data_IF_488171843045
#
_entry.id   IF_488171843045
#
_cell.length_a   1.000
_cell.length_b   1.000
_cell.length_c   1.000
_cell.angle_alpha   90.00
_cell.angle_beta   90.00
_cell.angle_gamma   90.00
#
_symmetry.space_group_name_H-M   'P 1'
#
loop_
_entity.id
_entity.type
_entity.pdbx_description
1 polymer ?
#
# COMPACT_ATOMS: atom_id res chain seq x y z
N UNK A 1 28.25 -6.09 23.64
CA UNK A 1 27.02 -6.60 22.92
C UNK A 1 25.73 -6.27 23.39
N UNK A 2 25.11 -6.51 22.10
CA UNK A 2 24.01 -5.39 22.42
C UNK A 2 22.88 -6.67 22.41
N UNK A 3 22.00 -7.37 22.92
CA UNK A 3 21.20 -8.40 23.50
C UNK A 3 20.29 -8.24 22.33
N UNK A 4 19.70 -9.00 21.48
CA UNK A 4 18.67 -8.76 20.11
C UNK A 4 17.38 -9.40 21.03
N UNK A 5 16.46 -8.95 21.73
CA UNK A 5 15.37 -9.40 21.92
C UNK A 5 14.53 -9.29 20.53
N UNK A 6 14.48 -10.64 19.81
CA UNK A 6 13.82 -10.90 18.71
C UNK A 6 12.37 -11.64 19.19
N UNK A 7 11.69 -10.55 19.73
CA UNK A 7 9.94 -10.65 20.09
C UNK A 7 9.62 -11.56 18.98
N UNK A 8 9.05 -12.76 18.64
CA UNK A 8 8.47 -13.63 18.15
C UNK A 8 7.22 -12.98 17.44
N UNK A 9 7.45 -12.25 16.18
CA UNK A 9 6.28 -11.34 15.23
C UNK A 9 5.36 -12.68 14.67
N UNK A 10 4.38 -12.38 15.36
CA UNK A 10 3.01 -13.84 14.99
C UNK A 10 2.30 -12.75 13.91
N UNK A 11 2.35 -13.30 12.53
CA UNK A 11 1.83 -12.68 11.48
C UNK A 11 0.47 -12.75 11.87
N UNK A 12 -0.09 -12.07 11.64
CA UNK A 12 -1.82 -11.73 11.24
C UNK A 12 -2.45 -12.88 11.14
N UNK A 13 -3.73 -12.93 11.15
CA UNK A 13 -4.33 -14.02 10.11
C UNK A 13 -4.34 -13.34 8.76
N UNK A 14 -4.75 -12.34 8.66
CA UNK A 14 -4.97 -11.29 7.57
C UNK A 14 -3.48 -11.42 6.41
N UNK A 15 -2.33 -11.53 7.34
CA UNK A 15 -0.93 -11.88 6.13
C UNK A 15 -0.97 -13.17 5.89
N UNK A 16 -1.90 -14.14 7.21
CA UNK A 16 -1.41 -15.67 6.59
C UNK A 16 -2.31 -15.77 5.29
N UNK A 17 -3.47 -15.37 5.67
CA UNK A 17 -4.53 -15.75 4.12
C UNK A 17 -3.88 -14.64 2.69
N UNK A 18 -3.09 -13.83 2.45
CA UNK A 18 -2.70 -12.83 1.63
C UNK A 18 -1.24 -13.98 1.48
N UNK A 19 -0.31 -14.42 2.17
CA UNK A 19 0.70 -15.30 2.04
C UNK A 19 0.06 -16.69 0.97
N UNK A 20 -1.02 -16.93 1.59
CA UNK A 20 -1.89 -18.62 1.11
C UNK A 20 -2.61 -18.40 -0.05
N UNK A 21 -3.05 -17.25 -0.10
CA UNK A 21 -3.39 -16.80 -1.47
C UNK A 21 -2.19 -16.64 -2.79
N UNK A 22 -1.31 -15.81 -2.72
CA UNK A 22 -0.20 -15.69 -3.18
C UNK A 22 0.38 -16.68 -3.50
N UNK A 23 0.57 -17.80 -2.46
CA UNK A 23 1.35 -19.50 -2.93
C UNK A 23 0.72 -20.45 -3.80
N UNK A 24 -0.78 -19.66 -3.70
CA UNK A 24 -1.65 -20.76 -4.51
C UNK A 24 -1.78 -19.86 -5.85
N UNK A 25 -1.86 -18.42 -6.26
CA UNK A 25 -1.14 -18.44 -7.24
C UNK A 25 -0.13 -18.46 -8.39
N UNK A 26 0.71 -18.80 -7.54
CA UNK A 26 2.41 -19.39 -8.03
C UNK A 26 2.08 -21.52 -7.95
N UNK A 27 1.55 -21.48 -7.36
CA UNK A 27 1.61 -23.36 -8.02
C UNK A 27 0.07 -23.36 -9.36
N UNK A 28 -0.74 -22.29 -9.37
CA UNK A 28 -1.04 -22.09 -10.83
C UNK A 28 -0.21 -21.22 -12.27
N UNK A 29 1.53 -21.01 -11.46
CA UNK A 29 2.29 -20.47 -12.41
C UNK A 29 1.56 -18.97 -12.90
N UNK A 30 1.59 -18.10 -11.81
CA UNK A 30 1.39 -16.68 -11.88
C UNK A 30 2.42 -16.23 -11.24
N UNK A 31 2.95 -15.51 -12.78
CA UNK A 31 4.35 -14.97 -12.25
C UNK A 31 4.09 -12.95 -12.51
N UNK A 32 3.09 -12.66 -12.22
CA UNK A 32 3.26 -11.09 -11.59
C UNK A 32 1.85 -11.05 -10.90
N UNK A 33 1.90 -10.78 -9.65
CA UNK A 33 1.51 -10.36 -8.24
C UNK A 33 1.71 -9.00 -8.06
N UNK A 34 0.65 -8.73 -7.39
CA UNK A 34 0.67 -7.14 -6.50
C UNK A 34 -0.17 -6.99 -5.71
N UNK A 35 0.62 -6.95 -4.44
CA UNK A 35 -0.32 -7.02 -3.04
C UNK A 35 -0.40 -5.84 -2.71
N UNK A 36 -1.52 -4.93 -2.48
CA UNK A 36 -1.94 -3.65 -2.40
C UNK A 36 -2.46 -3.83 -1.00
N UNK A 37 -1.99 -2.49 -0.53
CA UNK A 37 -2.80 -2.48 0.85
C UNK A 37 -3.12 -0.49 1.08
N UNK A 38 -4.39 -0.06 1.55
CA UNK A 38 -4.66 1.14 1.50
C UNK A 38 -5.16 1.33 2.98
N UNK A 39 -4.34 1.32 4.23
CA UNK A 39 -4.68 1.24 5.25
C UNK A 39 -4.51 2.73 6.13
N UNK A 40 -5.29 2.63 7.00
CA UNK A 40 -5.16 3.52 8.33
C UNK A 40 -4.82 3.25 9.68
N UNK A 41 -3.26 3.92 10.25
CA UNK A 41 -2.59 3.17 11.36
C UNK A 41 -3.21 4.58 12.39
N UNK A 42 -3.81 3.85 13.23
CA UNK A 42 -4.35 4.85 14.28
C UNK A 42 -6.32 4.95 13.89
N UNK A 43 -6.58 5.22 13.12
CA UNK A 43 -7.92 5.17 12.66
C UNK A 43 -9.14 4.06 13.39
N UNK A 44 -9.77 4.76 13.94
CA UNK A 44 -11.13 3.20 14.36
C UNK A 44 -11.83 2.66 12.71
N UNK A 45 -10.97 2.15 12.06
CA UNK A 45 -11.88 1.11 11.22
C UNK A 45 -12.84 0.22 11.85
N UNK A 46 -14.07 0.34 10.63
CA UNK A 46 -15.24 -0.22 12.03
C UNK A 46 -16.15 -0.30 9.88
N UNK A 47 -16.26 -2.12 10.21
CA UNK A 47 -17.03 -2.88 8.55
C UNK A 47 -18.22 -3.47 9.89
N UNK A 48 -19.08 -2.32 9.91
CA UNK A 48 -20.68 -2.34 10.19
C UNK A 48 -21.26 -2.79 8.82
N UNK A 49 -21.46 -4.11 9.12
CA UNK A 49 -22.59 -4.60 8.06
C UNK A 49 -22.97 -5.63 9.36
N UNK A 50 -24.71 -4.94 9.24
CA UNK A 50 -25.70 -5.47 10.48
C UNK A 50 -26.05 -6.69 10.05
N UNK A 51 -25.43 -7.73 9.33
CA UNK A 51 -25.48 -9.21 9.60
C UNK A 51 -24.08 -9.84 9.50
N UNK A 52 -23.26 -9.66 9.98
CA UNK A 52 -21.91 -10.34 9.56
C UNK A 52 -21.11 -10.50 11.35
N UNK A 53 -21.07 -11.89 11.62
CA UNK A 53 -20.90 -12.47 12.77
C UNK A 53 -19.11 -12.04 12.73
N UNK A 54 -18.61 -11.02 11.93
CA UNK A 54 -17.11 -10.69 12.21
C UNK A 54 -17.35 -9.04 12.65
N UNK A 55 -16.86 -9.61 14.10
CA UNK A 55 -16.87 -8.22 15.05
C UNK A 55 -15.37 -8.14 15.25
N UNK A 56 -14.79 -7.72 14.35
CA UNK A 56 -13.03 -7.23 14.25
C UNK A 56 -12.36 -6.21 14.98
N UNK A 57 -12.54 -7.15 16.38
CA UNK A 57 -11.83 -5.59 17.57
C UNK A 57 -10.83 -5.79 16.58
N UNK A 58 -10.11 -4.71 15.81
CA UNK A 58 -8.80 -4.48 15.47
C UNK A 58 -8.57 -3.82 14.23
N UNK A 59 -7.74 -3.66 13.92
CA UNK A 59 -7.13 -2.64 12.52
C UNK A 59 -7.41 -3.16 11.09
N UNK A 60 -8.86 -2.80 10.47
CA UNK A 60 -9.34 -2.90 9.28
C UNK A 60 -8.18 -2.63 8.15
N UNK A 61 -7.88 -3.78 7.41
CA UNK A 61 -6.92 -3.07 6.47
C UNK A 61 -7.22 -4.03 5.24
N UNK A 62 -7.73 -2.84 4.41
CA UNK A 62 -8.03 -3.89 2.68
C UNK A 62 -7.25 -4.57 2.28
N UNK A 63 -7.13 -5.12 1.79
CA UNK A 63 -6.05 -6.12 1.09
C UNK A 63 -6.11 -6.45 -0.37
N UNK A 64 -5.99 -6.16 -1.36
CA UNK A 64 -6.07 -5.73 -2.86
C UNK A 64 -4.88 -6.96 -3.23
N UNK A 65 -5.07 -8.20 -4.08
CA UNK A 65 -4.38 -9.15 -4.66
C UNK A 65 -4.43 -8.98 -6.29
N UNK A 66 -3.74 -7.75 -7.04
CA UNK A 66 -3.92 -7.91 -8.52
C UNK A 66 -2.74 -9.13 -9.09
N UNK A 67 -3.67 -10.30 -10.01
CA UNK A 67 -2.26 -10.68 -10.61
C UNK A 67 -2.87 -10.60 -12.09
N UNK A 68 -1.57 -11.50 -13.05
CA UNK A 68 -2.28 -11.74 -14.10
C UNK A 68 -1.82 -12.66 -14.88
N UNK A 69 -2.90 -13.57 -15.52
CA UNK A 69 -2.61 -14.77 -16.43
C UNK A 69 -3.67 -15.29 -17.37
N UNK A 70 -3.08 -15.69 -18.13
CA UNK A 70 -3.38 -15.42 -19.56
C UNK A 70 -3.53 -14.07 -20.19
N UNK A 71 -2.74 -13.51 -19.87
CA UNK A 71 -2.71 -11.65 -20.83
C UNK A 71 -3.91 -11.34 -19.80
N UNK A 72 -4.89 -11.68 -18.99
CA UNK A 72 -5.79 -11.23 -18.10
C UNK A 72 -5.83 -11.10 -17.06
N UNK A 73 -5.80 -9.94 -16.05
CA UNK A 73 -5.56 -8.82 -15.00
C UNK A 73 -7.09 -9.50 -13.90
N UNK A 74 -6.47 -10.07 -12.91
CA UNK A 74 -8.17 -10.54 -11.86
C UNK A 74 -7.59 -9.45 -10.84
N UNK A 75 -8.50 -9.30 -9.76
CA UNK A 75 -8.31 -8.55 -8.57
C UNK A 75 -8.94 -9.36 -7.65
N UNK A 76 -8.60 -9.81 -6.31
CA UNK A 76 -8.95 -10.54 -5.21
C UNK A 76 -9.10 -9.61 -4.11
N UNK A 77 -10.34 -9.45 -3.55
CA UNK A 77 -9.90 -8.58 -2.54
C UNK A 77 -10.20 -9.43 -0.96
N UNK A 78 -9.28 -9.32 -0.31
CA UNK A 78 -9.31 -9.75 0.94
C UNK A 78 -9.34 -8.49 2.39
N UNK A 79 -9.79 -9.02 3.36
CA UNK A 79 -10.05 -8.54 4.83
C UNK A 79 -9.75 -9.43 5.74
N UNK A 80 -9.94 -8.52 7.08
CA UNK A 80 -10.18 -9.66 8.35
C UNK A 80 -11.01 -10.90 8.65
N UNK A 81 -12.03 -10.64 7.69
CA UNK A 81 -13.34 -10.92 7.84
C UNK A 81 -14.07 -11.79 6.20
N UNK A 82 -13.43 -11.35 5.14
CA UNK A 82 -13.88 -12.10 4.10
C UNK A 82 -13.13 -11.94 2.93
N UNK A 83 -13.13 -13.14 1.78
CA UNK A 83 -12.46 -13.55 0.80
C UNK A 83 -13.54 -12.85 -0.26
N UNK A 84 -13.46 -12.02 -1.14
CA UNK A 84 -14.05 -12.07 -2.69
C UNK A 84 -13.47 -12.83 -3.56
N UNK A 85 -14.44 -13.16 -4.57
CA UNK A 85 -13.82 -14.21 -5.64
C UNK A 85 -13.67 -13.00 -6.62
N UNK A 86 -12.25 -13.24 -7.39
CA UNK A 86 -11.46 -12.71 -8.25
C UNK A 86 -12.50 -11.88 -9.46
N UNK A 87 -11.89 -10.87 -9.30
CA UNK A 87 -12.88 -10.28 -10.89
C UNK A 87 -12.09 -9.93 -11.49
N UNK A 88 -12.76 -9.61 -12.98
CA UNK A 88 -11.47 -9.27 -14.32
C UNK A 88 -11.09 -7.39 -14.34
N UNK A 89 -10.00 -7.07 -14.28
CA UNK A 89 -9.38 -5.66 -14.00
C UNK A 89 -9.09 -5.57 -15.41
N UNK A 90 -9.86 -4.96 -16.29
CA UNK A 90 -10.02 -4.27 -17.92
C UNK A 90 -8.71 -3.03 -17.59
N UNK A 91 -8.75 -1.87 -16.94
CA UNK A 91 -7.87 -0.92 -17.11
C UNK A 91 -6.74 -1.27 -16.18
N UNK A 92 -5.68 -2.24 -16.54
CA UNK A 92 -4.15 -2.91 -16.23
C UNK A 92 -3.28 -2.01 -16.62
N UNK A 93 -3.27 -1.15 -17.19
CA UNK A 93 -1.86 -0.39 -17.37
C UNK A 93 -0.96 -0.03 -16.39
N UNK A 94 -1.11 -0.58 -15.40
CA UNK A 94 -0.29 -0.10 -14.43
C UNK A 94 1.11 -1.26 -14.39
N UNK A 95 0.89 -2.50 -14.91
CA UNK A 95 1.15 -3.80 -14.98
C UNK A 95 2.91 -3.25 -16.24
N UNK A 96 1.88 -2.42 -17.37
CA UNK A 96 3.07 -1.70 -18.37
C UNK A 96 3.61 -0.44 -17.73
N UNK A 97 2.89 0.10 -16.85
CA UNK A 97 3.72 1.52 -16.20
C UNK A 97 4.78 0.90 -15.45
N UNK A 98 4.53 -0.45 -14.81
CA UNK A 98 5.31 -1.14 -13.97
C UNK A 98 6.55 -1.46 -14.61
N UNK A 99 6.55 -2.56 -15.72
CA UNK A 99 7.72 -2.92 -16.38
C UNK A 99 8.72 -2.19 -17.36
N UNK A 100 7.87 -0.35 -17.31
CA UNK A 100 8.95 0.39 -18.27
C UNK A 100 9.67 0.65 -17.04
N UNK A 101 9.43 1.11 -15.55
CA UNK A 101 9.89 1.60 -14.38
C UNK A 101 10.11 0.89 -13.49
N UNK A 102 10.60 0.08 -13.71
CA UNK A 102 10.92 -1.44 -12.33
C UNK A 102 12.23 -0.73 -11.97
N UNK A 103 13.29 -0.41 -12.77
CA UNK A 103 14.43 0.31 -11.68
C UNK A 103 14.04 1.59 -10.87
N UNK A 104 13.00 2.21 -11.45
CA UNK A 104 13.62 3.78 -10.49
C UNK A 104 12.02 2.94 -9.85
N UNK A 105 11.44 2.00 -9.85
CA UNK A 105 10.10 2.14 -8.71
C UNK A 105 10.90 1.25 -7.07
N UNK A 106 11.82 0.38 -7.94
CA UNK A 106 12.99 -0.17 -7.07
C UNK A 106 13.64 0.38 -6.22
N UNK A 107 14.48 1.41 -6.83
CA UNK A 107 15.48 2.34 -5.69
C UNK A 107 14.83 3.74 -5.40
N UNK A 108 13.15 4.04 -5.62
CA UNK A 108 12.82 4.68 -4.95
C UNK A 108 12.06 4.66 -4.13
N UNK A 109 12.04 6.00 -3.49
CA UNK A 109 11.23 6.07 -1.83
C UNK A 109 10.30 7.25 -1.98
N UNK A 110 9.27 7.46 -1.77
CA UNK A 110 8.52 8.17 -1.35
C UNK A 110 9.17 8.98 -0.09
N UNK A 111 9.69 10.43 -0.20
CA UNK A 111 10.22 10.89 1.08
C UNK A 111 9.36 11.31 2.31
N UNK A 112 9.89 11.39 3.35
CA UNK A 112 8.54 11.83 4.43
C UNK A 112 8.30 13.05 4.49
N UNK A 113 7.87 13.41 4.66
CA UNK A 113 6.96 14.89 5.37
C UNK A 113 8.06 15.62 6.02
N UNK A 114 8.69 16.53 5.03
CA UNK A 114 10.31 17.42 5.97
C UNK A 114 9.88 18.49 5.74
N UNK A 115 10.33 19.35 6.53
CA UNK A 115 10.26 21.06 6.84
C UNK A 115 11.58 21.24 7.07
N UNK A 116 12.36 22.86 7.10
CA UNK A 116 13.65 23.65 6.94
C UNK A 116 12.45 23.81 8.66
N UNK A 117 13.36 23.68 9.50
CA UNK A 117 13.36 24.21 11.08
C UNK A 117 13.31 25.84 10.95
N UNK A 118 12.74 27.15 11.35
CA UNK A 118 12.94 28.09 11.21
C UNK A 118 14.30 28.92 12.03
N UNK A 119 14.58 28.29 13.15
CA UNK A 119 15.41 28.36 14.13
C UNK A 119 16.55 28.01 13.76
N UNK A 120 16.77 26.77 13.62
CA UNK A 120 17.98 26.48 13.65
C UNK A 120 18.28 26.18 11.52
N UNK A 121 17.54 26.27 10.82
CA UNK A 121 17.87 25.86 9.64
C UNK A 121 18.16 24.48 9.08
N UNK A 122 17.82 23.72 9.74
CA UNK A 122 18.05 22.09 9.79
C UNK A 122 16.62 21.80 9.18
N UNK A 123 16.74 20.62 8.62
CA UNK A 123 15.62 19.54 7.75
C UNK A 123 15.09 18.70 8.92
N UNK A 124 14.03 18.86 9.62
CA UNK A 124 13.29 18.32 10.44
C UNK A 124 12.04 17.32 9.74
N UNK A 125 12.04 16.08 9.62
CA UNK A 125 11.13 14.80 9.90
C UNK A 125 9.52 15.12 10.72
N UNK A 126 8.63 15.64 10.16
CA UNK A 126 7.24 15.12 11.26
C UNK A 126 6.81 14.15 10.49
N UNK A 127 6.46 13.70 11.72
CA UNK A 127 6.11 12.51 12.08
C UNK A 127 4.34 13.15 12.24
N UNK A 128 3.58 12.03 12.35
CA UNK A 128 1.88 12.42 12.79
C UNK A 128 1.73 10.35 13.52
N UNK A 129 0.98 10.31 14.55
CA UNK A 129 0.78 9.62 15.07
C UNK A 129 -0.58 8.51 14.50
N UNK A 130 -1.19 9.02 13.56
CA UNK A 130 -2.19 8.38 13.03
C UNK A 130 -2.25 8.85 11.13
N UNK A 131 -2.80 8.15 10.28
CA UNK A 131 -2.51 8.49 8.70
C UNK A 131 -2.61 7.26 8.24
N UNK A 132 -3.29 7.85 6.99
CA UNK A 132 -3.12 6.88 5.75
C UNK A 132 -2.11 6.51 5.59
N UNK A 133 -1.77 4.84 5.41
CA UNK A 133 -1.14 4.47 4.48
C UNK A 133 -1.14 3.12 3.66
N UNK A 134 0.14 3.47 2.81
CA UNK A 134 0.04 2.60 1.19
C UNK A 134 1.32 1.59 1.47
N UNK A 135 0.90 0.18 1.21
CA UNK A 135 1.49 -0.45 0.68
C UNK A 135 1.65 -1.16 -0.34
N UNK A 136 2.90 -1.57 -1.81
CA UNK A 136 2.33 -2.77 -1.92
C UNK A 136 3.79 -3.89 -2.25
N UNK A 137 3.78 -4.84 -2.69
CA UNK A 137 4.69 -5.86 -3.39
C UNK A 137 3.88 -5.78 -4.36
N UNK A 138 5.22 -6.16 -5.61
CA UNK A 138 5.24 -6.47 -6.77
C UNK A 138 6.10 -7.23 -7.22
N UNK A 139 5.51 -8.55 -6.79
CA UNK A 139 6.18 -9.89 -7.49
C UNK A 139 6.42 -10.79 -8.80
N UNK A 140 7.22 -10.55 -9.42
CA UNK A 140 7.18 -10.55 -10.81
C UNK A 140 8.56 -11.27 -11.07
N UNK A 141 8.02 -12.73 -11.31
CA UNK A 141 9.00 -14.15 -11.31
C UNK A 141 9.19 -13.95 -9.73
N UNK A 142 10.75 -14.35 -9.65
CA UNK A 142 11.39 -14.32 -8.41
C UNK A 142 11.81 -12.90 -8.11
N UNK A 143 11.20 -12.13 -8.80
CA UNK A 143 11.78 -10.74 -7.99
C UNK A 143 10.54 -10.09 -7.04
N UNK A 144 11.02 -9.54 -6.35
CA UNK A 144 9.97 -8.79 -5.63
C UNK A 144 10.42 -7.57 -4.78
N UNK A 145 9.48 -6.39 -5.63
CA UNK A 145 9.80 -4.88 -4.99
C UNK A 145 8.68 -4.63 -3.89
N UNK A 146 9.29 -4.10 -2.73
CA UNK A 146 8.23 -3.65 -1.67
C UNK A 146 8.55 -2.31 -1.47
N UNK A 147 7.15 -1.46 -1.16
CA UNK A 147 7.04 -0.05 -1.26
C UNK A 147 5.77 -0.04 0.16
N UNK A 148 6.60 1.26 0.33
CA UNK A 148 5.94 1.82 1.83
C UNK A 148 6.05 3.39 1.58
N UNK A 149 4.77 3.98 1.41
CA UNK A 149 4.57 5.24 2.75
C UNK A 149 3.59 5.70 2.98
N UNK A 150 3.89 6.85 3.94
CA UNK A 150 2.57 8.10 4.83
C UNK A 150 2.04 8.60 3.30
N UNK A 151 0.46 8.67 3.45
CA UNK A 151 -0.21 9.82 2.32
C UNK A 151 0.18 10.90 3.10
N UNK A 152 0.84 11.67 4.38
CA UNK A 152 1.20 12.38 4.65
C UNK A 152 2.53 13.21 4.11
N UNK A 153 3.22 12.09 3.54
CA UNK A 153 4.21 12.49 2.64
C UNK A 153 3.71 13.35 1.20
N UNK A 154 2.70 13.24 1.15
CA UNK A 154 2.09 13.98 0.05
C UNK A 154 1.23 15.26 0.10
N UNK A 155 1.19 15.47 1.41
CA UNK A 155 0.79 17.24 1.92
C UNK A 155 1.76 18.30 1.64
N UNK A 156 1.54 18.99 1.08
CA UNK A 156 2.08 20.41 0.41
C UNK A 156 2.32 21.41 1.57
N UNK A 157 1.18 21.12 2.89
CA UNK A 157 1.87 22.10 3.90
C UNK A 157 0.39 21.49 5.09
N UNK A 158 0.75 21.82 6.46
CA UNK A 158 0.29 21.05 7.32
C UNK A 158 0.34 22.06 8.55
N UNK A 159 -0.66 22.16 9.54
CA UNK A 159 -0.29 23.21 10.68
C UNK A 159 0.30 22.00 11.80
N UNK A 160 1.20 22.48 12.47
CA UNK A 160 2.35 21.80 13.11
C UNK A 160 2.78 23.04 14.32
N UNK A 161 2.09 22.40 15.73
CA UNK A 161 2.56 22.96 16.95
C UNK A 161 2.23 24.74 16.21
N UNK A 162 0.87 24.99 15.89
CA UNK A 162 0.33 26.26 15.54
C UNK A 162 1.10 27.08 14.34
N UNK A 163 2.01 26.50 13.86
CA UNK A 163 3.17 27.16 12.51
C UNK A 163 2.68 25.89 11.80
N UNK A 164 2.88 27.05 10.07
CA UNK A 164 2.45 26.51 9.08
C UNK A 164 3.22 26.02 8.25
N UNK A 165 3.74 24.84 8.09
CA UNK A 165 5.16 23.91 7.79
C UNK A 165 4.59 23.43 6.60
N UNK A 166 5.66 23.74 5.57
CA UNK A 166 5.63 23.17 3.95
C UNK A 166 6.17 21.94 4.27
N UNK A 167 6.03 21.07 3.28
CA UNK A 167 6.51 19.90 3.02
C UNK A 167 8.17 20.54 1.76
N UNK A 168 9.17 20.13 2.04
CA UNK A 168 10.49 20.49 1.44
C UNK A 168 10.39 19.58 -0.09
N UNK A 169 9.82 18.31 0.41
CA UNK A 169 9.75 16.87 -0.71
C UNK A 169 8.20 16.77 -1.08
N UNK A 170 7.46 17.67 -1.32
CA UNK A 170 6.12 17.63 -2.03
C UNK A 170 6.06 17.32 -3.43
N UNK A 171 6.64 18.46 -3.94
CA UNK A 171 6.95 18.34 -5.43
C UNK A 171 7.36 16.98 -6.16
N UNK A 172 8.81 16.70 -5.37
CA UNK A 172 9.32 15.43 -5.34
C UNK A 172 8.44 14.21 -5.94
N UNK A 173 7.64 14.05 -4.73
CA UNK A 173 7.19 12.77 -4.24
C UNK A 173 5.92 12.74 -4.91
N UNK A 174 5.15 13.52 -5.61
CA UNK A 174 3.76 13.90 -5.80
C UNK A 174 4.41 13.37 -7.78
N UNK A 175 5.74 13.81 -7.99
CA UNK A 175 5.67 13.28 -9.06
C UNK A 175 6.93 12.35 -9.54
N UNK A 176 6.86 11.34 -8.29
CA UNK A 176 7.66 10.03 -8.61
C UNK A 176 6.62 8.80 -9.43
N UNK A 177 7.88 8.35 -9.71
CA UNK A 177 6.80 6.80 -10.57
C UNK A 177 6.41 6.16 -9.44
N UNK A 178 6.66 5.93 -8.09
CA UNK A 178 5.61 4.93 -6.66
C UNK A 178 4.60 5.93 -6.64
N UNK A 179 4.51 7.07 -6.86
CA UNK A 179 3.02 7.99 -7.03
C UNK A 179 1.89 7.66 -8.16
N UNK A 180 3.20 7.84 -9.29
CA UNK A 180 2.10 7.15 -10.45
C UNK A 180 1.33 5.89 -10.56
N UNK A 181 2.28 5.04 -9.85
CA UNK A 181 2.00 3.40 -10.22
C UNK A 181 0.83 3.23 -9.21
N UNK A 182 0.90 3.97 -7.73
CA UNK A 182 -0.03 4.05 -6.75
C UNK A 182 -1.54 4.31 -7.26
N UNK A 183 -1.76 5.69 -7.88
CA UNK A 183 -2.59 6.35 -8.60
C UNK A 183 -3.32 5.18 -9.69
N UNK A 184 -2.70 4.50 -10.64
CA UNK A 184 -2.84 3.69 -11.16
C UNK A 184 -3.64 2.17 -10.59
N UNK A 185 -2.83 2.13 -9.76
CA UNK A 185 -3.42 0.72 -8.97
C UNK A 185 -4.53 1.36 -8.33
N UNK A 186 -5.03 2.63 -7.72
CA UNK A 186 -6.19 2.70 -6.85
C UNK A 186 -7.24 3.12 -7.97
N UNK A 187 -7.07 3.78 -9.44
CA UNK A 187 -8.06 3.70 -10.44
C UNK A 187 -8.63 2.31 -11.02
N UNK A 188 -7.70 0.97 -11.22
CA UNK A 188 -7.69 -0.38 -11.35
C UNK A 188 -8.28 -0.78 -11.04
N UNK A 189 -8.39 -0.76 -9.41
CA UNK A 189 -9.28 -1.49 -8.17
C UNK A 189 -10.66 -0.57 -8.24
N UNK A 190 -11.02 0.57 -8.32
CA UNK A 190 -12.26 1.26 -8.30
C UNK A 190 -13.23 0.81 -9.29
N UNK A 191 -12.34 1.19 -10.65
CA UNK A 191 -13.14 0.42 -12.04
C UNK A 191 -13.43 -0.83 -12.43
N UNK A 192 -12.86 -2.04 -11.36
CA UNK A 192 -13.32 -3.43 -11.54
C UNK A 192 -14.20 -3.47 -10.02
N UNK A 193 -14.54 -2.64 -9.17
CA UNK A 193 -15.47 -2.65 -8.17
C UNK A 193 -16.93 -1.91 -8.21
N UNK A 194 -16.71 -1.40 -9.47
CA UNK A 194 -18.34 -1.12 -9.95
C UNK A 194 -18.64 -1.59 -10.89
N UNK A 195 -18.14 -3.09 -11.41
CA UNK A 195 -18.62 -3.62 -12.34
C UNK A 195 -19.04 -5.06 -11.39
N UNK A 196 -19.11 -4.95 -10.56
CA UNK A 196 -19.72 -5.99 -9.43
C UNK A 196 -20.78 -5.11 -8.55
#
# INVERSE_FOLDING_TARGET
MVHSVKGQYKKSPLEIRTDSLVAELHKRRVDSICVYRSYCVGCRGSRITEDSSCSSKGDFTPTYVLWKQHSKTYLTYLDNCSIISPVVVYKDMFWSYLSVNWSEINKGTIKDFTTIDSDSGEAEVIHRNHGDNYSFDFIIGKDTISQYYDHFALIKRTIFFHKKTKNIYYKQNRKSPIRKIQLQIDHAIVEARKRH
#
